data_IF_355950069698
#
_entry.id   IF_355950069698
#
_cell.length_a   1.000
_cell.length_b   1.000
_cell.length_c   1.000
_cell.angle_alpha   90.00
_cell.angle_beta   90.00
_cell.angle_gamma   90.00
#
_symmetry.space_group_name_H-M   'P 1'
#
loop_
_entity.id
_entity.type
_entity.pdbx_description
1 polymer ?
#
# COMPACT_ATOMS: atom_id res chain seq x y z
N UNK A 1 24.43 -11.59 8.71
CA UNK A 1 24.65 -10.77 7.75
C UNK A 1 25.20 -9.10 8.70
N UNK A 2 25.05 -8.92 9.63
CA UNK A 2 25.12 -7.67 10.49
C UNK A 2 26.31 -7.37 10.58
N UNK A 3 27.02 -8.27 11.01
CA UNK A 3 28.58 -8.60 11.69
C UNK A 3 29.64 -9.28 10.53
N UNK A 4 28.48 -10.77 9.83
CA UNK A 4 29.50 -11.55 8.52
C UNK A 4 28.73 -11.22 7.25
N UNK A 5 28.98 -10.43 6.28
CA UNK A 5 27.76 -10.04 5.42
C UNK A 5 29.17 -10.79 4.18
N UNK A 6 30.09 -11.49 4.43
CA UNK A 6 30.90 -12.41 3.51
C UNK A 6 30.10 -13.86 3.51
N UNK A 7 29.81 -14.60 4.81
CA UNK A 7 29.11 -15.54 4.75
C UNK A 7 27.62 -15.71 3.94
N UNK A 8 27.19 -14.95 3.25
CA UNK A 8 25.83 -14.36 2.71
C UNK A 8 26.36 -13.87 1.27
N UNK A 9 27.54 -13.87 0.97
CA UNK A 9 27.50 -12.99 -0.49
C UNK A 9 26.82 -13.70 -1.62
N UNK A 10 26.26 -13.45 -2.36
CA UNK A 10 25.74 -14.26 -3.76
C UNK A 10 24.99 -13.13 -4.85
N UNK A 11 25.61 -13.47 -6.06
CA UNK A 11 24.55 -12.62 -7.00
C UNK A 11 23.38 -12.41 -7.23
N UNK A 12 22.88 -13.55 -6.69
CA UNK A 12 21.01 -13.60 -6.81
C UNK A 12 20.71 -14.34 -5.21
N UNK A 13 19.52 -13.61 -4.56
CA UNK A 13 19.05 -14.26 -3.98
C UNK A 13 17.17 -14.83 -4.87
N UNK A 14 16.79 -15.80 -4.06
CA UNK A 14 15.75 -16.43 -4.47
C UNK A 14 15.00 -16.42 -2.50
N UNK A 15 13.87 -15.09 -2.68
CA UNK A 15 13.31 -15.63 -1.04
C UNK A 15 11.80 -16.45 -1.64
N UNK A 16 10.90 -16.50 -0.22
CA UNK A 16 9.76 -16.69 -0.35
C UNK A 16 8.62 -16.03 -0.14
N UNK A 17 7.52 -15.39 0.53
CA UNK A 17 6.89 -14.41 0.40
C UNK A 17 6.61 -13.79 -0.70
N UNK A 18 6.40 -14.01 -1.97
CA UNK A 18 5.96 -13.62 -2.97
C UNK A 18 4.45 -13.58 -3.36
N UNK A 19 3.87 -14.26 -2.47
CA UNK A 19 2.22 -14.60 -2.55
C UNK A 19 2.14 -15.99 -3.32
N UNK A 20 0.39 -16.40 -3.25
CA UNK A 20 -0.13 -17.34 -3.90
C UNK A 20 0.07 -17.13 -5.36
N UNK A 21 -0.27 -18.63 -6.09
CA UNK A 21 -1.17 -18.12 -7.55
C UNK A 21 -2.14 -17.69 -7.63
N UNK A 22 -2.29 -17.13 -8.36
CA UNK A 22 -4.05 -16.55 -8.43
C UNK A 22 -4.76 -17.16 -9.59
N UNK A 23 -6.01 -17.01 -9.66
CA UNK A 23 -6.74 -17.41 -10.74
C UNK A 23 -7.36 -16.94 -11.16
N UNK A 24 -7.28 -16.13 -12.47
CA UNK A 24 -7.72 -15.33 -13.30
C UNK A 24 -8.81 -15.53 -14.48
N UNK A 25 -10.02 -15.88 -14.36
CA UNK A 25 -10.88 -16.55 -15.46
C UNK A 25 -10.23 -18.14 -15.44
N UNK A 26 -9.85 -18.50 -16.69
CA UNK A 26 -9.18 -20.13 -16.95
C UNK A 26 -8.02 -20.31 -16.74
N UNK A 27 -6.92 -18.74 -16.57
CA UNK A 27 -5.92 -18.62 -16.45
C UNK A 27 -5.23 -18.81 -15.39
N UNK A 28 -4.00 -19.61 -14.73
CA UNK A 28 -3.48 -19.36 -13.47
C UNK A 28 -2.14 -18.58 -13.52
N UNK A 29 -1.73 -18.20 -13.19
CA UNK A 29 -0.59 -17.15 -12.88
C UNK A 29 0.56 -17.19 -11.55
N UNK A 30 1.41 -17.53 -11.78
CA UNK A 30 2.50 -17.70 -10.79
C UNK A 30 3.50 -16.48 -10.98
N UNK A 31 2.75 -15.64 -9.40
CA UNK A 31 3.32 -14.33 -9.03
C UNK A 31 5.26 -14.21 -8.84
N UNK A 32 5.56 -13.57 -9.35
CA UNK A 32 6.97 -13.11 -8.63
C UNK A 32 7.25 -11.61 -8.48
N UNK A 33 7.56 -11.65 -6.98
CA UNK A 33 7.37 -10.43 -5.92
C UNK A 33 9.17 -9.83 -6.53
N UNK A 34 9.08 -8.80 -6.34
CA UNK A 34 10.21 -8.17 -6.48
C UNK A 34 10.81 -6.87 -5.91
N UNK A 35 9.54 -6.83 -5.00
CA UNK A 35 9.46 -5.63 -3.91
C UNK A 35 8.41 -5.89 -2.77
N UNK A 36 8.75 -5.17 -1.70
CA UNK A 36 7.56 -5.61 -0.32
C UNK A 36 7.37 -4.23 0.11
N UNK A 37 6.37 -4.07 0.77
CA UNK A 37 5.41 -3.05 1.60
C UNK A 37 6.73 -2.28 2.53
N UNK A 38 7.58 -1.11 2.93
CA UNK A 38 8.26 -0.46 3.42
C UNK A 38 7.93 -0.36 5.04
N UNK A 39 8.04 -0.34 6.13
CA UNK A 39 7.37 0.28 7.09
C UNK A 39 7.95 1.92 7.73
N UNK A 40 7.05 2.69 8.29
CA UNK A 40 7.79 4.07 7.99
C UNK A 40 6.98 4.08 9.54
N UNK A 41 7.56 4.44 10.43
CA UNK A 41 7.44 4.74 11.80
C UNK A 41 7.86 6.26 12.25
N UNK A 42 6.61 6.83 12.70
CA UNK A 42 7.06 8.31 13.06
C UNK A 42 6.48 8.36 14.88
N UNK A 43 6.76 9.79 15.64
CA UNK A 43 6.05 10.30 16.71
C UNK A 43 5.53 11.76 16.47
N UNK A 44 3.56 11.67 16.45
CA UNK A 44 3.50 12.74 16.99
C UNK A 44 3.71 13.41 18.45
N UNK A 45 3.69 14.51 18.36
CA UNK A 45 3.90 15.22 19.93
C UNK A 45 2.96 16.85 19.78
N UNK A 46 2.02 16.66 20.55
CA UNK A 46 1.35 17.68 20.75
C UNK A 46 1.48 18.47 22.67
N UNK A 47 1.35 19.91 22.09
CA UNK A 47 1.37 20.96 23.13
C UNK A 47 0.10 21.30 23.60
N UNK A 48 0.02 21.59 24.96
CA UNK A 48 -1.33 22.06 25.69
C UNK A 48 -1.02 22.92 26.55
N UNK A 49 -2.41 23.70 27.23
CA UNK A 49 -1.72 24.76 28.30
C UNK A 49 -2.52 23.48 29.06
N UNK A 50 -2.03 22.85 30.61
CA UNK A 50 -2.86 22.49 31.82
C UNK A 50 -3.69 23.24 32.32
N UNK A 51 -4.83 22.20 32.80
CA UNK A 51 -5.97 23.16 33.29
C UNK A 51 -7.07 22.14 34.00
N UNK A 52 -8.09 22.51 34.94
CA UNK A 52 -9.09 21.51 35.49
C UNK A 52 -9.89 21.12 34.16
N UNK A 53 -10.33 19.63 34.24
CA UNK A 53 -10.98 18.59 33.03
C UNK A 53 -12.56 19.40 33.17
N UNK A 54 -12.96 20.02 34.38
CA UNK A 54 -13.95 20.51 34.52
C UNK A 54 -14.20 21.85 33.75
N UNK A 55 -13.42 22.84 33.43
CA UNK A 55 -13.42 23.69 32.39
C UNK A 55 -12.30 23.49 31.50
N UNK A 56 -13.47 23.79 30.34
CA UNK A 56 -12.79 23.66 28.81
C UNK A 56 -12.17 24.52 28.39
N UNK A 57 -11.28 24.54 27.40
CA UNK A 57 -10.23 25.45 26.80
C UNK A 57 -9.77 25.24 25.35
N UNK A 58 -9.54 26.18 24.75
CA UNK A 58 -9.40 25.66 23.25
C UNK A 58 -7.34 25.52 23.25
N UNK A 59 -6.88 25.36 23.94
CA UNK A 59 -5.31 24.55 24.60
C UNK A 59 -5.09 23.66 24.73
N UNK A 60 -6.47 22.59 24.47
CA UNK A 60 -5.67 21.21 24.91
C UNK A 60 -5.06 20.32 23.84
N UNK A 61 -4.06 19.89 24.40
CA UNK A 61 -3.21 18.76 23.70
C UNK A 61 -3.87 17.26 23.01
N UNK A 62 -4.86 16.94 23.73
CA UNK A 62 -4.87 15.73 23.35
C UNK A 62 -6.29 15.88 22.32
N UNK A 63 -6.97 17.12 22.59
CA UNK A 63 -8.05 17.53 21.23
C UNK A 63 -7.41 17.52 20.20
N UNK A 64 -5.94 18.44 20.00
CA UNK A 64 -5.59 18.60 19.07
C UNK A 64 -4.48 17.53 18.35
N UNK A 65 -4.34 16.69 18.81
CA UNK A 65 -3.50 15.41 18.60
C UNK A 65 -4.92 14.58 17.70
N UNK A 66 -6.09 14.34 18.43
CA UNK A 66 -6.85 13.75 18.12
C UNK A 66 -7.51 13.93 16.78
N UNK A 67 -7.37 15.37 16.33
CA UNK A 67 -7.92 16.13 14.95
C UNK A 67 -6.66 15.89 13.96
N UNK A 68 -5.38 16.02 14.82
CA UNK A 68 -4.53 15.56 13.60
C UNK A 68 -4.29 13.89 12.79
N UNK A 69 -4.98 13.44 13.92
CA UNK A 69 -4.89 12.19 13.70
C UNK A 69 -6.12 11.79 12.64
N UNK A 70 -7.09 12.45 12.91
CA UNK A 70 -8.52 12.33 12.28
C UNK A 70 -8.23 12.62 10.57
N UNK A 71 -7.58 13.69 10.56
CA UNK A 71 -7.07 14.50 9.48
C UNK A 71 -6.39 13.49 8.71
N UNK A 72 -5.35 13.05 9.19
CA UNK A 72 -4.33 11.74 8.81
C UNK A 72 -5.33 10.29 8.22
N UNK A 73 -6.14 9.52 9.27
CA UNK A 73 -7.06 8.83 8.37
C UNK A 73 -8.32 9.21 7.54
N UNK A 74 -8.23 10.39 6.80
CA UNK A 74 -9.26 10.65 6.48
C UNK A 74 -8.58 11.36 5.23
N UNK A 75 -7.60 11.06 4.71
CA UNK A 75 -7.43 11.47 3.36
C UNK A 75 -6.55 10.14 2.33
N UNK A 76 -7.25 10.06 1.34
CA UNK A 76 -6.86 9.32 0.11
C UNK A 76 -5.25 9.37 -0.46
N UNK A 77 -4.81 8.71 -0.03
CA UNK A 77 -3.15 9.19 -0.84
C UNK A 77 -2.96 8.52 -2.45
N UNK A 78 -2.54 9.11 -3.04
CA UNK A 78 -3.03 8.64 -4.26
C UNK A 78 -1.86 7.41 -4.64
N UNK A 79 -2.21 6.84 -5.51
CA UNK A 79 -1.24 5.51 -6.12
C UNK A 79 -0.28 6.11 -6.26
N UNK A 80 1.21 5.25 -6.46
CA UNK A 80 2.65 5.77 -7.36
C UNK A 80 2.55 3.98 -7.72
N UNK A 81 2.69 4.18 -9.00
CA UNK A 81 2.66 2.77 -9.36
C UNK A 81 3.86 2.42 -9.71
N UNK A 82 4.67 1.51 -9.42
CA UNK A 82 5.89 1.13 -9.43
C UNK A 82 6.41 0.45 -10.98
N UNK A 83 7.40 0.47 -11.96
CA UNK A 83 7.24 -0.41 -13.15
C UNK A 83 6.71 -1.43 -12.54
N UNK A 84 7.60 -2.87 -11.27
CA UNK A 84 6.75 -3.80 -11.28
C UNK A 84 5.40 -3.27 -11.37
N UNK A 85 4.41 -3.11 -10.42
CA UNK A 85 3.24 -2.98 -10.64
C UNK A 85 2.22 -2.83 -12.06
N UNK A 86 3.42 -2.10 -12.97
CA UNK A 86 2.45 -1.45 -14.34
C UNK A 86 2.64 -3.05 -14.53
N UNK A 87 3.79 -3.73 -14.99
CA UNK A 87 4.33 -5.25 -15.67
C UNK A 87 3.08 -6.20 -15.18
N UNK A 88 2.73 -6.07 -14.08
CA UNK A 88 1.95 -6.99 -13.38
C UNK A 88 0.48 -6.86 -13.82
N UNK A 89 0.28 -5.93 -13.46
CA UNK A 89 -1.60 -5.53 -13.82
C UNK A 89 -1.42 -5.74 -16.27
N UNK A 90 -0.34 -5.55 -16.52
CA UNK A 90 -0.01 -5.34 -17.88
C UNK A 90 -0.27 -6.37 -18.53
N UNK A 91 0.54 -7.27 -17.57
CA UNK A 91 0.64 -8.69 -17.89
C UNK A 91 -0.61 -9.63 -18.03
N UNK A 92 -1.04 -9.77 -16.91
CA UNK A 92 -2.50 -10.07 -16.54
C UNK A 92 -3.45 -9.71 -17.75
N UNK A 93 -3.55 -8.36 -17.24
CA UNK A 93 -4.74 -8.03 -18.38
C UNK A 93 -4.78 -8.38 -19.60
N UNK A 94 -3.07 -8.49 -20.84
CA UNK A 94 -3.77 -8.96 -21.94
C UNK A 94 -3.59 -9.95 -22.57
N UNK A 95 -3.84 -10.97 -21.51
CA UNK A 95 -4.76 -12.47 -21.44
C UNK A 95 -6.26 -12.46 -20.98
N UNK A 96 -6.73 -11.28 -20.88
CA UNK A 96 -8.49 -11.22 -20.28
C UNK A 96 -9.09 -11.03 -21.24
N UNK A 97 -10.21 -10.77 -21.28
CA UNK A 97 -11.63 -10.18 -22.19
C UNK A 97 -11.08 -8.45 -21.43
N UNK A 98 -12.07 -7.85 -22.25
CA UNK A 98 -12.17 -6.56 -22.40
C UNK A 98 -12.36 -5.73 -21.67
N UNK A 99 -13.31 -6.20 -20.40
CA UNK A 99 -14.10 -5.79 -19.69
C UNK A 99 -12.87 -5.91 -18.37
N UNK A 100 -12.25 -6.91 -18.40
CA UNK A 100 -11.44 -7.31 -17.30
C UNK A 100 -10.41 -6.68 -17.44
N UNK A 101 -9.95 -6.70 -18.76
CA UNK A 101 -8.55 -6.03 -19.07
C UNK A 101 -8.39 -4.46 -18.69
N UNK A 102 -9.86 -3.90 -18.67
CA UNK A 102 -9.79 -2.50 -18.35
C UNK A 102 -10.02 -2.36 -17.10
N UNK A 103 -10.38 -3.19 -16.01
CA UNK A 103 -10.54 -2.92 -14.65
C UNK A 103 -9.43 -2.65 -13.94
N UNK A 104 -8.43 -3.86 -14.56
CA UNK A 104 -6.86 -4.03 -14.36
C UNK A 104 -6.03 -2.66 -14.79
N UNK A 105 -6.03 -2.13 -15.61
CA UNK A 105 -5.68 -1.36 -16.16
C UNK A 105 -5.79 0.04 -15.49
N UNK A 106 -7.34 0.16 -15.36
CA UNK A 106 -7.57 1.47 -14.55
C UNK A 106 -6.71 1.92 -13.32
N UNK A 107 -6.43 0.75 -12.98
CA UNK A 107 -5.79 1.06 -11.24
C UNK A 107 -4.68 1.87 -11.36
N UNK A 108 -4.28 1.79 -12.34
CA UNK A 108 -2.52 2.37 -12.76
C UNK A 108 -3.42 4.00 -12.63
N UNK A 109 -4.17 4.37 -13.31
CA UNK A 109 -5.03 5.89 -13.11
C UNK A 109 -4.90 6.29 -11.24
N UNK A 110 -3.98 7.04 -10.77
CA UNK A 110 -4.94 7.42 -9.76
C UNK A 110 -6.24 8.53 -9.14
N UNK A 111 -6.43 8.83 -10.57
CA UNK A 111 -8.13 9.21 -10.23
C UNK A 111 -9.01 8.37 -10.07
N UNK A 112 -8.65 7.32 -10.72
CA UNK A 112 -9.96 5.88 -10.49
C UNK A 112 -9.36 4.93 -9.61
N UNK A 113 -8.15 5.04 -9.24
CA UNK A 113 -7.83 3.90 -8.79
C UNK A 113 -8.45 2.93 -7.68
N UNK A 114 -8.98 3.82 -6.99
CA UNK A 114 -9.63 2.94 -6.03
C UNK A 114 -11.06 2.04 -6.09
N UNK A 115 -11.90 2.80 -6.96
CA UNK A 115 -12.80 2.48 -7.72
C UNK A 115 -12.71 1.00 -8.76
N UNK A 116 -11.46 1.52 -9.31
CA UNK A 116 -11.37 0.39 -10.50
C UNK A 116 -10.48 -0.82 -9.44
N UNK A 117 -10.14 -1.15 -7.97
CA UNK A 117 -9.53 -2.12 -7.28
C UNK A 117 -10.58 -2.62 -7.05
N UNK A 118 -11.63 -2.17 -6.42
CA UNK A 118 -13.15 -2.85 -5.91
C UNK A 118 -13.73 -3.98 -7.18
N UNK A 119 -13.41 -3.34 -8.46
CA UNK A 119 -13.90 -4.61 -9.27
C UNK A 119 -12.77 -5.31 -10.18
N UNK A 120 -11.47 -5.33 -9.62
CA UNK A 120 -10.47 -6.12 -10.19
C UNK A 120 -11.18 -7.71 -9.75
N UNK A 121 -10.66 -8.87 -10.15
CA UNK A 121 -10.94 -10.25 -10.47
C UNK A 121 -9.89 -10.54 -9.46
N UNK A 122 -9.40 -9.88 -8.13
CA UNK A 122 -8.58 -10.47 -7.22
C UNK A 122 -9.36 -10.12 -5.72
N UNK A 123 -9.44 -11.70 -5.51
CA UNK A 123 -10.20 -11.87 -4.36
C UNK A 123 -9.55 -11.55 -3.19
#
# INVERSE_FOLDING_TARGET
>A
MDHHPDQVETKYILTEGGGADIRIGDARFFTVQTGQKGIFRFRLRARGKPGHGSVPHEENAVVRLAQALANIGAVDLPIHPSPTLRAYLEGIASTQDTETAKSLLSVLDPRQSEEALEKTPFD
#
